data_IF_176837025853
#
_entry.id   IF_176837025853
#
_cell.length_a   1.000
_cell.length_b   1.000
_cell.length_c   1.000
_cell.angle_alpha   90.00
_cell.angle_beta   90.00
_cell.angle_gamma   90.00
#
_symmetry.space_group_name_H-M   'P 1'
#
loop_
_entity.id
_entity.type
_entity.pdbx_description
1 polymer ?
#
# COMPACT_ATOMS: atom_id res chain seq x y z
N UNK A 1 18.86 18.88 -19.06
CA UNK A 1 20.07 18.23 -17.96
C UNK A 1 19.16 16.88 -17.09
N UNK A 2 18.93 18.52 -16.19
CA UNK A 2 18.45 18.24 -15.04
C UNK A 2 17.43 17.24 -15.13
N UNK A 3 16.36 16.96 -15.64
CA UNK A 3 15.25 15.74 -15.98
C UNK A 3 15.64 14.27 -15.83
N UNK A 4 16.77 14.28 -16.60
CA UNK A 4 17.55 12.87 -16.82
C UNK A 4 18.15 12.65 -15.74
N UNK A 5 18.92 13.82 -15.04
CA UNK A 5 19.46 13.04 -13.73
C UNK A 5 18.51 12.62 -12.58
N UNK A 6 17.67 13.35 -12.05
CA UNK A 6 16.69 12.68 -11.38
C UNK A 6 15.88 11.57 -11.86
N UNK A 7 16.00 11.01 -12.96
CA UNK A 7 15.60 9.98 -13.40
C UNK A 7 16.84 9.01 -13.39
N UNK A 8 18.11 9.20 -13.22
CA UNK A 8 18.76 8.32 -13.10
C UNK A 8 18.89 8.37 -11.46
N UNK A 9 18.61 8.97 -10.68
CA UNK A 9 18.59 9.28 -9.36
C UNK A 9 17.70 8.47 -8.77
N UNK A 10 16.50 7.97 -9.58
CA UNK A 10 15.17 7.22 -9.15
C UNK A 10 15.28 6.20 -9.72
N UNK A 11 16.07 5.68 -11.19
CA UNK A 11 16.72 4.30 -11.18
C UNK A 11 17.60 3.55 -10.14
N UNK A 12 18.46 4.45 -9.58
CA UNK A 12 19.36 3.70 -8.90
C UNK A 12 19.23 3.18 -7.42
N UNK A 13 17.73 3.89 -7.05
CA UNK A 13 17.33 3.67 -5.80
C UNK A 13 16.40 2.25 -5.47
N UNK A 14 16.44 1.33 -6.85
CA UNK A 14 15.15 0.60 -6.74
C UNK A 14 16.18 -0.38 -6.54
N UNK A 15 16.36 -0.93 -5.87
CA UNK A 15 16.86 -2.86 -5.61
C UNK A 15 15.54 -3.77 -6.30
N UNK A 16 15.36 -4.43 -6.52
CA UNK A 16 14.72 -5.42 -7.64
C UNK A 16 13.04 -4.91 -7.08
N UNK A 17 12.57 -4.00 -7.77
CA UNK A 17 11.27 -3.64 -8.22
C UNK A 17 10.62 -4.58 -8.37
N UNK A 18 10.00 -5.12 -7.84
CA UNK A 18 9.02 -6.56 -8.35
C UNK A 18 8.01 -5.63 -9.65
N UNK A 19 8.01 -6.87 -10.68
CA UNK A 19 7.48 -6.39 -11.90
C UNK A 19 6.20 -5.62 -12.37
N UNK A 20 5.45 -6.20 -11.27
CA UNK A 20 4.13 -5.40 -10.77
C UNK A 20 3.88 -4.04 -10.98
N UNK A 21 5.00 -3.30 -9.98
CA UNK A 21 5.04 -1.75 -10.14
C UNK A 21 5.52 -1.15 -11.39
N UNK A 22 6.24 -2.19 -12.14
CA UNK A 22 6.54 -1.60 -13.48
C UNK A 22 5.75 -1.85 -14.60
N UNK A 23 5.08 -2.91 -14.54
CA UNK A 23 3.81 -3.02 -15.40
C UNK A 23 2.27 -1.63 -14.86
N UNK A 24 2.41 -1.55 -13.98
CA UNK A 24 1.65 -0.56 -13.49
C UNK A 24 2.02 0.92 -14.01
N UNK A 25 3.22 1.24 -13.94
CA UNK A 25 3.98 2.91 -14.54
C UNK A 25 3.97 2.57 -15.90
N UNK A 26 4.18 1.48 -16.86
CA UNK A 26 3.98 1.41 -18.27
C UNK A 26 2.45 1.05 -18.68
N UNK A 27 1.61 0.91 -18.21
CA UNK A 27 0.29 0.37 -18.22
C UNK A 27 -1.25 1.73 -17.81
N UNK A 28 -0.58 2.57 -16.74
CA UNK A 28 -1.39 3.30 -16.19
C UNK A 28 -1.79 4.35 -16.48
N UNK A 29 -1.05 4.67 -18.26
CA UNK A 29 -1.40 5.73 -18.66
C UNK A 29 -2.50 5.28 -19.37
N UNK A 30 -2.49 4.06 -19.83
CA UNK A 30 -4.12 3.32 -20.64
C UNK A 30 -5.03 2.56 -19.55
N UNK A 31 -4.46 2.64 -18.16
CA UNK A 31 -5.96 2.45 -16.99
C UNK A 31 -6.89 3.51 -16.45
N UNK A 32 -6.48 4.76 -17.12
CA UNK A 32 -7.12 6.01 -16.63
C UNK A 32 -8.21 5.83 -17.69
N UNK A 33 -9.58 6.37 -16.74
CA UNK A 33 -10.61 6.52 -17.53
C UNK A 33 -11.36 8.00 -17.06
N UNK A 34 -12.72 8.63 -17.36
CA UNK A 34 -13.23 9.81 -17.16
C UNK A 34 -13.69 10.00 -15.42
N UNK A 35 -14.11 8.08 -15.53
CA UNK A 35 -14.67 7.83 -14.45
C UNK A 35 -13.63 6.86 -13.28
N UNK A 36 -12.22 6.71 -13.77
CA UNK A 36 -11.00 6.08 -12.78
C UNK A 36 -9.96 6.55 -13.33
N UNK A 37 -9.31 6.61 -11.61
CA UNK A 37 -7.93 7.40 -11.75
C UNK A 37 -7.40 6.21 -11.44
N UNK A 38 -6.31 6.39 -11.74
CA UNK A 38 -5.12 4.95 -11.17
C UNK A 38 -4.14 5.41 -10.59
N UNK A 39 -3.42 5.28 -9.76
CA UNK A 39 -1.84 6.02 -8.92
C UNK A 39 -1.44 4.98 -7.72
N UNK A 40 0.26 5.45 -7.14
CA UNK A 40 0.40 4.72 -7.04
C UNK A 40 0.66 5.39 -5.53
N UNK A 41 0.52 4.25 -4.38
CA UNK A 41 0.88 4.66 -2.99
C UNK A 41 2.00 4.10 -2.27
N UNK A 42 2.54 5.24 -1.92
CA UNK A 42 3.98 4.77 -0.88
C UNK A 42 4.21 6.19 0.45
N UNK A 43 4.62 5.28 1.56
CA UNK A 43 4.54 5.43 3.08
C UNK A 43 5.14 4.43 4.17
N UNK A 44 4.78 5.52 5.42
CA UNK A 44 5.14 4.28 6.25
C UNK A 44 3.96 3.65 7.01
N UNK A 45 4.21 2.91 7.46
CA UNK A 45 2.84 2.17 8.54
C UNK A 45 3.35 1.63 9.69
N UNK A 46 2.61 2.09 10.94
CA UNK A 46 2.88 1.98 12.18
C UNK A 46 1.85 0.71 12.62
N UNK A 47 2.24 -0.47 13.18
CA UNK A 47 1.62 -1.32 12.97
C UNK A 47 2.38 -2.01 14.71
N UNK A 48 0.77 -2.69 15.16
CA UNK A 48 1.04 -3.20 16.00
C UNK A 48 0.12 -4.68 15.95
N UNK A 49 0.20 -5.55 17.21
CA UNK A 49 -0.73 -6.62 17.75
C UNK A 49 -1.41 -6.31 18.82
N UNK A 50 -3.03 -6.38 18.72
CA UNK A 50 -3.96 -6.08 20.14
C UNK A 50 -4.09 -7.55 20.28
N UNK A 51 -3.80 -7.44 21.88
CA UNK A 51 -3.80 -8.30 22.72
C UNK A 51 -2.08 -9.43 22.66
N UNK A 52 -1.48 -8.96 22.10
CA UNK A 52 -0.27 -9.50 22.51
C UNK A 52 0.52 -8.26 23.19
N UNK A 53 1.33 -9.21 24.29
CA UNK A 53 2.76 -8.30 25.00
C UNK A 53 3.81 -8.41 24.25
N UNK A 54 3.62 -6.95 24.03
CA UNK A 54 4.84 -6.12 23.63
C UNK A 54 5.01 -4.84 23.46
N UNK A 55 6.14 -3.93 23.65
CA UNK A 55 6.61 -2.83 24.18
C UNK A 55 6.89 -2.23 22.95
N UNK A 56 6.70 -2.10 21.59
CA UNK A 56 6.54 -1.03 21.21
C UNK A 56 5.73 -1.18 19.65
N UNK A 57 5.61 -0.31 18.74
CA UNK A 57 5.19 -0.17 17.43
C UNK A 57 6.14 -1.27 16.45
N UNK A 58 5.99 -1.95 15.49
CA UNK A 58 6.43 -2.28 14.19
C UNK A 58 6.39 -1.18 13.51
N UNK A 59 7.40 -0.27 12.93
CA UNK A 59 7.34 0.55 11.64
C UNK A 59 8.29 0.13 10.54
N UNK A 60 7.45 -0.05 9.19
CA UNK A 60 7.17 -0.64 8.24
C UNK A 60 7.58 0.46 6.74
N UNK A 61 8.19 0.15 6.12
CA UNK A 61 7.41 0.64 4.46
C UNK A 61 6.39 0.08 3.78
N UNK A 62 5.42 0.74 3.50
CA UNK A 62 4.67 0.77 2.60
C UNK A 62 4.43 0.95 1.18
N UNK A 63 4.18 0.04 0.07
CA UNK A 63 4.05 0.50 -1.32
C UNK A 63 2.84 -0.25 -2.03
N UNK A 64 1.94 0.57 -2.73
CA UNK A 64 0.74 -0.29 -3.65
C UNK A 64 0.48 0.89 -4.60
N UNK A 65 -0.68 0.26 -5.37
CA UNK A 65 -1.38 0.97 -6.56
C UNK A 65 -3.03 0.90 -6.30
N UNK A 66 -3.06 1.80 -6.50
CA UNK A 66 -5.01 2.33 -5.98
C UNK A 66 -5.96 2.62 -7.39
N UNK A 67 -7.24 2.75 -7.18
CA UNK A 67 -7.91 3.18 -8.08
C UNK A 67 -9.46 3.33 -7.88
N UNK A 68 -9.25 5.42 -8.15
CA UNK A 68 -10.42 5.95 -7.76
C UNK A 68 -11.40 5.84 -8.60
N UNK A 69 -12.67 4.91 -8.21
CA UNK A 69 -13.87 5.00 -9.25
C UNK A 69 -15.22 5.49 -8.90
N UNK A 70 -14.85 6.73 -9.50
CA UNK A 70 -15.91 7.81 -9.58
C UNK A 70 -17.25 7.70 -9.93
N UNK A 71 -18.25 8.38 -9.34
CA UNK A 71 -19.45 7.84 -9.60
C UNK A 71 -19.91 8.69 -10.61
N UNK A 72 -20.71 7.93 -11.55
CA UNK A 72 -21.22 8.87 -12.95
C UNK A 72 -22.29 9.91 -12.58
N UNK A 73 -22.89 9.59 -11.31
CA UNK A 73 -24.06 10.84 -10.84
C UNK A 73 -23.65 11.80 -10.18
N UNK A 74 -22.30 11.60 -9.07
CA UNK A 74 -22.00 12.45 -8.54
C UNK A 74 -20.26 12.07 -7.94
N UNK A 75 -19.39 13.08 -8.50
CA UNK A 75 -18.16 12.81 -8.89
C UNK A 75 -17.26 12.70 -7.50
N UNK A 76 -17.98 13.20 -6.50
CA UNK A 76 -17.64 13.44 -4.87
C UNK A 76 -17.36 12.24 -3.67
N UNK A 77 -18.65 11.22 -4.89
CA UNK A 77 -18.50 9.40 -4.34
C UNK A 77 -17.39 8.68 -5.62
N UNK A 78 -16.96 7.98 -4.79
CA UNK A 78 -15.61 7.14 -5.12
C UNK A 78 -15.60 5.97 -4.37
N UNK A 79 -15.39 4.58 -5.14
CA UNK A 79 -14.70 3.60 -4.82
C UNK A 79 -13.41 3.70 -5.05
N UNK A 80 -12.69 3.85 -3.76
CA UNK A 80 -11.22 3.40 -3.38
C UNK A 80 -10.96 1.93 -3.33
N UNK A 81 -9.67 1.45 -4.47
CA UNK A 81 -9.95 0.03 -4.51
C UNK A 81 -7.76 -0.26 -4.74
N UNK A 82 -7.33 -1.22 -4.93
CA UNK A 82 -6.23 -1.72 -5.00
C UNK A 82 -5.15 -2.82 -4.68
N UNK A 83 -4.14 -2.27 -4.41
CA UNK A 83 -3.08 -3.50 -3.64
C UNK A 83 -2.12 -2.84 -2.96
N UNK A 84 -2.21 -2.64 -1.54
CA UNK A 84 -1.18 -2.06 -0.65
C UNK A 84 -0.03 -3.66 -1.43
N UNK A 85 1.05 -4.02 -2.10
CA UNK A 85 2.00 -4.91 -2.60
C UNK A 85 2.78 -4.76 -1.33
N UNK A 86 3.27 -4.43 -0.60
CA UNK A 86 4.02 -4.31 0.07
C UNK A 86 3.23 -3.66 2.07
N UNK A 87 3.07 -4.30 2.54
CA UNK A 87 2.53 -3.71 3.68
C UNK A 87 2.65 -4.81 4.82
N UNK A 88 4.42 -4.19 5.40
CA UNK A 88 4.79 -5.30 6.57
C UNK A 88 4.16 -4.54 7.87
N UNK A 89 3.07 -6.02 8.17
CA UNK A 89 2.18 -5.98 9.92
C UNK A 89 3.11 -6.42 11.16
N UNK A 90 2.78 -5.91 12.10
CA UNK A 90 3.39 -7.26 13.48
C UNK A 90 3.58 -6.50 14.84
N UNK A 91 4.53 -6.51 15.74
CA UNK A 91 4.87 -6.15 16.60
C UNK A 91 6.32 -5.78 17.15
N UNK A 92 6.66 -5.30 18.02
CA UNK A 92 8.13 -4.86 18.36
C UNK A 92 8.24 -5.01 20.15
N UNK A 93 9.36 -5.92 20.24
CA UNK A 93 9.87 -5.88 22.01
C UNK A 93 8.97 -6.51 22.57
N UNK A 94 8.13 -8.06 21.48
CA UNK A 94 7.32 -9.06 21.76
C UNK A 94 8.73 -9.89 23.18
N UNK A 95 7.88 -10.49 24.50
CA UNK A 95 9.03 -11.36 25.16
C UNK A 95 9.47 -12.65 24.66
N UNK A 96 10.56 -12.86 24.96
CA UNK A 96 11.46 -14.22 24.32
C UNK A 96 10.80 -15.31 24.89
N UNK A 97 10.96 -16.19 23.54
CA UNK A 97 9.55 -17.52 24.05
C UNK A 97 10.64 -18.36 23.24
N UNK A 98 10.66 -20.14 23.79
CA UNK A 98 11.50 -20.94 23.56
C UNK A 98 11.50 -21.40 22.19
N UNK A 99 12.87 -21.70 21.01
CA UNK A 99 13.51 -21.82 19.94
C UNK A 99 12.81 -23.26 19.84
N UNK A 100 13.22 -24.42 20.71
CA UNK A 100 13.30 -25.64 21.21
C UNK A 100 14.53 -26.08 20.85
N UNK A 101 15.72 -25.26 21.41
CA UNK A 101 17.09 -25.86 21.21
C UNK A 101 17.68 -24.65 22.32
N UNK A 102 18.63 -25.60 23.25
CA UNK A 102 18.92 -24.57 24.49
C UNK A 102 20.35 -23.89 24.58
N UNK A 103 20.62 -23.83 23.02
CA UNK A 103 21.93 -23.13 22.80
C UNK A 103 21.37 -21.67 22.07
N UNK A 104 20.17 -21.84 21.51
CA UNK A 104 19.30 -20.58 21.14
C UNK A 104 18.80 -19.69 22.14
N UNK A 105 17.79 -20.56 22.82
CA UNK A 105 17.47 -19.95 24.52
C UNK A 105 18.10 -19.46 24.93
N UNK A 106 19.12 -19.99 25.14
CA UNK A 106 20.49 -19.43 25.88
C UNK A 106 21.15 -18.01 25.52
N UNK A 107 21.53 -17.91 23.84
CA UNK A 107 21.48 -16.93 23.20
C UNK A 107 20.76 -15.79 23.05
N UNK A 108 19.62 -16.21 23.58
CA UNK A 108 18.46 -14.78 23.17
C UNK A 108 17.50 -14.58 24.53
N UNK A 109 17.97 -14.85 25.61
CA UNK A 109 18.01 -14.78 26.95
C UNK A 109 18.11 -13.44 27.48
N UNK A 110 17.06 -13.35 27.92
CA UNK A 110 16.99 -11.26 28.11
C UNK A 110 16.78 -10.20 26.95
N UNK A 111 16.62 -11.03 25.71
CA UNK A 111 16.35 -10.43 24.56
C UNK A 111 14.73 -10.09 24.26
N UNK A 112 14.90 -9.63 23.26
CA UNK A 112 13.94 -9.67 22.39
C UNK A 112 13.00 -10.11 21.32
N UNK A 113 11.87 -9.53 20.80
CA UNK A 113 11.80 -10.74 19.40
C UNK A 113 10.61 -9.33 18.85
N UNK A 114 10.84 -9.45 17.31
CA UNK A 114 10.13 -8.73 16.24
C UNK A 114 9.50 -9.36 15.38
N UNK A 115 8.20 -9.54 15.32
CA UNK A 115 7.42 -9.77 14.12
C UNK A 115 7.08 -9.33 13.86
N UNK A 116 7.10 -9.84 12.12
CA UNK A 116 6.77 -9.34 11.08
C UNK A 116 6.39 -10.36 10.16
N UNK A 117 5.13 -9.45 9.36
CA UNK A 117 3.83 -9.99 9.12
C UNK A 117 3.85 -9.31 7.97
N UNK A 118 3.89 -9.98 6.81
CA UNK A 118 3.78 -9.30 5.24
C UNK A 118 2.82 -9.95 4.69
N UNK A 119 1.57 -8.60 4.58
CA UNK A 119 0.55 -9.12 3.49
C UNK A 119 0.47 -8.10 2.19
N UNK A 120 -0.27 -8.97 1.43
CA UNK A 120 -1.02 -8.16 0.27
C UNK A 120 -2.43 -7.45 0.73
N UNK A 121 -2.50 -6.25 0.58
CA UNK A 121 -3.62 -5.72 1.23
C UNK A 121 -4.32 -5.38 -0.10
N UNK A 122 -5.68 -5.67 0.05
CA UNK A 122 -6.89 -5.52 -0.64
C UNK A 122 -7.87 -4.07 0.05
N UNK A 123 -8.12 -3.19 -0.06
CA UNK A 123 -8.56 -2.24 0.24
C UNK A 123 -9.85 -2.34 -0.72
N UNK A 124 -11.09 -2.12 0.35
CA UNK A 124 -12.48 -1.88 -0.99
C UNK A 124 -13.17 -0.60 0.19
N UNK A 125 -12.90 0.78 -0.12
CA UNK A 125 -13.29 1.61 0.58
C UNK A 125 -14.19 2.45 -0.20
N UNK A 126 -15.17 3.10 0.34
CA UNK A 126 -16.19 4.39 -0.02
C UNK A 126 -15.21 5.49 0.20
N UNK A 127 -14.78 6.19 -1.21
CA UNK A 127 -14.61 7.46 -0.71
C UNK A 127 -15.67 8.54 -1.04
N UNK A 128 -15.23 9.90 -0.27
CA UNK A 128 -16.01 10.99 -0.04
C UNK A 128 -15.20 11.87 0.05
N UNK A 129 -15.21 13.15 -1.36
CA UNK A 129 -14.29 13.83 -1.48
C UNK A 129 -15.15 15.36 -1.46
N UNK A 130 -14.38 16.42 -0.36
CA UNK A 130 -14.93 17.52 -0.09
C UNK A 130 -14.82 18.19 -0.68
N UNK A 131 -15.47 19.79 -1.11
CA UNK A 131 -15.28 20.63 -1.66
C UNK A 131 -13.67 21.23 -1.51
N UNK A 132 -13.29 21.37 0.17
CA UNK A 132 -11.89 21.74 0.78
C UNK A 132 -10.62 20.96 -0.06
N UNK A 133 -10.84 19.87 -1.04
CA UNK A 133 -10.26 19.24 -1.23
C UNK A 133 -9.27 17.73 -0.34
N UNK A 134 -10.18 17.80 1.63
CA UNK A 134 -10.46 16.50 1.95
C UNK A 134 -11.23 15.96 2.04
N UNK A 135 -10.81 14.50 1.90
CA UNK A 135 -11.35 13.47 1.69
C UNK A 135 -11.55 12.04 2.52
N UNK A 136 -12.57 11.95 3.22
CA UNK A 136 -12.76 11.02 3.64
C UNK A 136 -12.70 9.20 3.12
N UNK A 137 -12.37 8.35 3.78
CA UNK A 137 -12.14 7.16 3.60
C UNK A 137 -12.57 5.83 4.34
N UNK A 138 -13.84 4.54 3.97
CA UNK A 138 -14.18 3.48 4.92
C UNK A 138 -14.68 2.72 4.21
N UNK A 139 -14.40 1.66 5.01
CA UNK A 139 -14.96 -0.16 4.04
C UNK A 139 -13.67 -0.92 4.77
N UNK A 140 -14.15 -1.94 4.03
CA UNK A 140 -13.59 -3.55 4.33
C UNK A 140 -11.83 -3.60 3.58
N UNK A 141 -11.06 -3.92 4.22
CA UNK A 141 -9.83 -4.15 3.77
C UNK A 141 -9.42 -5.84 4.54
N UNK A 142 -8.87 -6.09 3.41
CA UNK A 142 -8.83 -7.93 3.06
C UNK A 142 -7.12 -8.12 3.00
N UNK A 143 -6.27 -9.08 4.13
CA UNK A 143 -4.47 -8.97 3.59
C UNK A 143 -4.70 -10.44 2.85
N UNK A 144 -3.88 -10.58 2.11
CA UNK A 144 -3.56 -12.28 2.18
C UNK A 144 -1.91 -12.14 2.08
N UNK A 145 -1.92 -13.27 2.93
CA UNK A 145 -0.15 -13.70 3.70
C UNK A 145 0.33 -14.01 2.80
N UNK A 146 1.73 -13.45 2.69
CA UNK A 146 2.77 -13.34 1.80
C UNK A 146 3.98 -13.65 2.60
N UNK A 147 4.34 -13.79 3.84
CA UNK A 147 5.60 -14.00 4.62
C UNK A 147 5.47 -13.80 6.31
N UNK A 148 5.48 -14.31 7.24
CA UNK A 148 5.40 -14.21 8.49
C UNK A 148 7.31 -14.77 9.31
N UNK A 149 7.63 -14.12 9.84
CA UNK A 149 8.85 -14.34 10.56
C UNK A 149 8.81 -13.50 11.96
N UNK A 150 9.65 -13.81 12.82
CA UNK A 150 9.55 -13.52 14.50
C UNK A 150 11.61 -13.30 14.13
N UNK A 151 12.24 -11.99 14.41
CA UNK A 151 12.98 -11.93 14.48
C UNK A 151 13.57 -11.51 16.11
N UNK A 152 14.57 -12.60 16.24
CA UNK A 152 14.87 -12.65 17.84
C UNK A 152 16.19 -11.51 18.03
N UNK A 153 16.40 -10.85 19.08
CA UNK A 153 17.74 -10.29 19.05
C UNK A 153 18.24 -9.75 20.05
N UNK A 154 19.57 -9.99 20.12
CA UNK A 154 20.44 -10.21 21.86
C UNK A 154 21.67 -8.93 21.11
N UNK A 155 21.83 -7.82 21.99
CA UNK A 155 22.83 -7.73 22.59
C UNK A 155 24.13 -7.77 22.91
N UNK A 156 25.42 -8.05 22.27
CA UNK A 156 26.62 -8.90 22.95
C UNK A 156 27.35 -7.58 22.56
N UNK A 157 27.98 -7.39 23.64
CA UNK A 157 29.13 -6.38 23.83
C UNK A 157 28.94 -5.33 22.26
N UNK A 158 27.96 -4.97 22.70
CA UNK A 158 27.53 -3.65 21.32
C UNK A 158 27.16 -4.25 19.81
N UNK A 159 27.31 -5.48 19.97
CA UNK A 159 26.86 -6.40 18.75
C UNK A 159 25.67 -6.74 18.43
N UNK A 160 24.66 -6.72 17.31
CA UNK A 160 23.45 -7.39 17.52
C UNK A 160 23.50 -8.87 16.69
N UNK A 161 23.40 -9.86 18.06
CA UNK A 161 22.98 -11.20 17.60
C UNK A 161 21.30 -10.90 16.86
N UNK A 162 21.49 -11.66 15.71
CA UNK A 162 19.86 -11.64 15.02
C UNK A 162 19.58 -13.17 14.71
N UNK A 163 18.52 -13.85 14.92
CA UNK A 163 17.99 -14.83 14.64
C UNK A 163 16.56 -14.77 14.16
N UNK A 164 16.01 -15.41 12.69
CA UNK A 164 15.31 -15.26 12.33
C UNK A 164 14.25 -16.89 12.10
N UNK A 165 13.37 -16.70 13.01
CA UNK A 165 12.48 -18.05 12.68
C UNK A 165 11.41 -17.80 11.95
N UNK A 166 11.17 -18.45 10.69
CA UNK A 166 10.07 -18.71 10.16
C UNK A 166 8.68 -18.86 10.84
N UNK A 167 7.49 -18.34 10.71
CA UNK A 167 6.05 -18.43 11.66
C UNK A 167 5.06 -18.47 10.90
N UNK A 168 5.14 -18.51 9.08
CA UNK A 168 3.86 -18.45 8.40
C UNK A 168 3.09 -19.45 8.55
N UNK A 169 3.42 -20.78 8.25
CA UNK A 169 2.67 -22.35 9.04
C UNK A 169 1.88 -21.43 10.21
N UNK A 170 2.22 -20.70 11.05
CA UNK A 170 1.24 -20.55 12.01
C UNK A 170 0.35 -19.27 12.71
N UNK A 171 0.14 -18.36 11.32
CA UNK A 171 0.01 -17.40 11.01
C UNK A 171 -0.89 -17.62 10.16
N UNK A 172 -2.77 -17.13 10.28
CA UNK A 172 -3.88 -17.46 9.17
C UNK A 172 -3.23 -16.89 7.97
N UNK A 173 -3.52 -17.72 7.09
CA UNK A 173 -3.31 -17.00 5.41
C UNK A 173 -4.29 -15.91 4.69
N UNK A 174 -5.55 -15.77 5.91
CA UNK A 174 -6.85 -14.30 5.23
C UNK A 174 -6.30 -13.75 6.92
N UNK A 175 -6.17 -12.56 6.68
CA UNK A 175 -6.78 -11.02 7.57
C UNK A 175 -7.96 -10.69 6.63
N UNK A 176 -8.90 -9.61 7.55
CA UNK A 176 -9.60 -8.94 7.36
C UNK A 176 -9.88 -8.31 8.41
N UNK A 177 -10.24 -7.02 8.06
CA UNK A 177 -10.97 -5.50 8.78
C UNK A 177 -11.32 -4.37 8.48
N UNK A 178 -11.52 -3.78 8.76
CA UNK A 178 -11.75 -2.12 8.33
C UNK A 178 -10.90 -1.13 8.28
N UNK A 179 -10.71 -0.58 7.58
CA UNK A 179 -10.44 0.76 7.56
C UNK A 179 -10.90 1.78 7.42
N UNK A 180 -10.34 3.04 8.12
CA UNK A 180 -11.15 4.11 8.06
C UNK A 180 -9.49 5.32 7.71
N UNK A 181 -9.41 6.11 6.76
CA UNK A 181 -9.09 7.09 6.59
C UNK A 181 -9.69 8.66 5.99
N UNK A 182 -8.42 9.36 6.40
CA UNK A 182 -8.73 11.09 6.60
C UNK A 182 -7.14 11.54 5.38
N UNK A 183 -7.46 12.12 4.01
CA UNK A 183 -6.82 12.86 3.34
C UNK A 183 -6.77 13.98 2.49
N UNK A 184 -5.88 14.58 2.10
CA UNK A 184 -6.04 15.88 1.52
C UNK A 184 -5.30 15.56 -0.12
N UNK A 185 -6.32 16.11 -0.67
CA UNK A 185 -5.66 16.31 -2.02
C UNK A 185 -5.50 17.69 -2.63
N UNK A 186 -3.52 17.30 -2.59
CA UNK A 186 -2.81 18.82 -3.11
C UNK A 186 -2.92 19.64 -4.72
N UNK A 187 -3.02 20.55 -5.13
CA UNK A 187 -3.38 21.02 -6.44
C UNK A 187 -1.77 21.18 -6.95
N UNK A 188 -0.88 20.76 -6.22
CA UNK A 188 0.45 20.35 -6.89
C UNK A 188 0.46 19.45 -7.85
N UNK A 189 1.23 20.07 -8.79
CA UNK A 189 1.70 18.91 -10.06
C UNK A 189 0.85 18.16 -10.27
N UNK A 190 0.45 16.61 -10.50
CA UNK A 190 -0.33 15.64 -11.27
C UNK A 190 -1.72 15.46 -9.91
N UNK A 191 -1.51 15.83 -8.91
CA UNK A 191 -3.09 15.69 -7.76
C UNK A 191 -2.00 15.32 -6.53
N UNK A 192 -0.72 15.02 -5.88
CA UNK A 192 -0.47 14.60 -4.90
C UNK A 192 -1.67 14.59 -3.93
N UNK A 193 -1.96 13.23 -2.88
CA UNK A 193 -3.17 12.86 -2.41
C UNK A 193 -1.50 12.65 -0.99
N UNK A 194 -1.95 13.10 0.13
CA UNK A 194 -1.52 12.70 1.77
C UNK A 194 -2.79 11.79 2.00
N UNK A 195 -2.42 10.69 3.14
CA UNK A 195 -3.13 10.23 3.57
C UNK A 195 -3.01 9.66 4.90
N UNK A 196 -3.92 10.08 6.02
CA UNK A 196 -3.60 8.69 7.05
C UNK A 196 -4.93 7.48 7.13
N UNK A 197 -4.75 6.51 7.49
CA UNK A 197 -5.20 6.00 7.46
C UNK A 197 -5.47 4.85 8.68
N UNK A 198 -6.38 4.44 9.57
CA UNK A 198 -5.87 3.49 10.46
C UNK A 198 -7.12 1.96 9.68
N UNK A 199 -5.91 0.80 10.02
CA UNK A 199 -7.03 -0.74 10.10
C UNK A 199 -6.82 -1.09 11.10
N UNK A 200 -8.12 -1.69 11.59
CA UNK A 200 -8.94 -2.46 12.77
C UNK A 200 -8.79 -3.79 12.30
N UNK A 201 -8.07 -4.82 12.41
CA UNK A 201 -8.37 -6.20 11.96
C UNK A 201 -9.40 -7.05 12.75
N UNK A 202 -10.34 -7.55 12.39
CA UNK A 202 -11.49 -8.44 12.90
C UNK A 202 -10.88 -9.88 12.82
N UNK A 203 -9.83 -10.09 12.31
CA UNK A 203 -9.74 -12.08 12.01
C UNK A 203 -8.39 -11.97 12.66
N UNK A 204 -8.57 -13.45 13.67
CA UNK A 204 -7.42 -13.20 14.82
C UNK A 204 -6.34 -13.93 13.81
N UNK A 205 -5.32 -13.03 14.00
CA UNK A 205 -3.42 -13.18 13.22
C UNK A 205 -3.23 -15.13 13.19
N UNK A 206 -3.22 -15.03 14.21
CA UNK A 206 -2.64 -16.65 14.79
C UNK A 206 -3.47 -17.71 14.66
N UNK A 207 -2.90 -19.05 14.19
CA UNK A 207 -3.91 -19.98 14.33
C UNK A 207 -3.95 -20.68 15.61
N UNK A 208 -5.02 -21.56 15.88
CA UNK A 208 -5.06 -22.80 16.82
C UNK A 208 -5.80 -21.94 17.46
N UNK A 209 -5.63 -22.16 19.12
CA UNK A 209 -6.57 -22.42 19.96
C UNK A 209 -6.21 -21.18 21.19
N UNK A 210 -5.11 -20.37 20.94
CA UNK A 210 -4.54 -19.69 22.09
C UNK A 210 -5.32 -18.27 21.83
N UNK A 211 -5.01 -17.19 22.76
CA UNK A 211 -5.59 -15.91 22.88
C UNK A 211 -6.02 -15.51 21.24
N UNK A 212 -7.34 -15.15 21.01
CA UNK A 212 -7.36 -14.41 19.71
C UNK A 212 -6.70 -12.69 19.44
N UNK A 213 -5.77 -12.50 18.72
CA UNK A 213 -4.61 -11.38 18.82
C UNK A 213 -4.97 -10.69 17.24
N UNK A 214 -5.36 -9.33 16.84
CA UNK A 214 -5.82 -8.85 15.90
C UNK A 214 -4.66 -7.06 15.40
N UNK A 215 -4.63 -7.55 14.14
CA UNK A 215 -3.46 -6.59 13.62
C UNK A 215 -4.06 -4.68 14.37
N UNK A 216 -3.39 -3.99 14.40
CA UNK A 216 -3.93 -2.45 14.05
C UNK A 216 -2.55 -1.76 13.08
N UNK A 217 -2.86 -1.25 12.19
CA UNK A 217 -2.10 -0.41 11.66
C UNK A 217 -2.70 0.81 11.74
N UNK A 218 -1.67 1.84 11.87
CA UNK A 218 -1.66 3.45 11.23
C UNK A 218 -0.81 3.41 9.99
N UNK A 219 -1.23 3.98 8.95
CA UNK A 219 -0.59 4.24 7.54
C UNK A 219 -0.60 5.66 7.04
N UNK A 220 0.43 6.04 6.89
CA UNK A 220 0.72 7.38 6.66
C UNK A 220 1.37 7.21 4.76
N UNK A 221 0.28 7.81 4.23
CA UNK A 221 1.03 7.31 2.61
C UNK A 221 0.84 8.90 1.71
N UNK A 222 1.81 9.01 1.26
CA UNK A 222 1.42 9.96 0.04
C UNK A 222 1.33 8.94 -1.63
N UNK A 223 0.40 9.83 -2.29
CA UNK A 223 -0.56 9.53 -3.17
C UNK A 223 -0.19 10.18 -5.06
N UNK A 224 0.53 9.76 -5.42
CA UNK A 224 0.20 9.56 -6.84
C UNK A 224 -0.52 9.31 -8.02
N UNK A 225 -1.50 10.42 -8.54
CA UNK A 225 -1.62 9.46 -10.01
C UNK A 225 -1.00 9.81 -10.82
N UNK A 226 -1.11 8.13 -11.71
CA UNK A 226 -0.15 8.32 -12.70
C UNK A 226 -1.06 8.33 -13.84
N UNK A 227 -0.45 9.39 -15.00
CA UNK A 227 -1.11 9.15 -16.02
C UNK A 227 -2.25 10.21 -16.45
N UNK A 228 -2.96 11.25 -15.47
CA UNK A 228 -3.83 12.05 -15.37
C UNK A 228 -3.51 13.20 -16.48
N UNK A 229 -2.36 13.41 -16.74
CA UNK A 229 -2.33 14.74 -17.51
C UNK A 229 -1.84 14.34 -19.12
N UNK A 230 -1.23 13.43 -19.66
CA UNK A 230 -1.52 12.44 -20.77
C UNK A 230 -2.70 11.54 -21.57
N UNK A 231 -3.44 11.35 -20.04
CA UNK A 231 -5.09 10.73 -20.72
C UNK A 231 -5.82 12.24 -20.79
N UNK A 232 -5.46 13.20 -19.92
CA UNK A 232 -6.01 14.36 -20.62
C UNK A 232 -5.80 14.76 -21.84
N UNK A 233 -4.35 15.14 -22.13
CA UNK A 233 -4.45 15.05 -23.68
C UNK A 233 -4.66 14.61 -24.81
N UNK A 234 -4.95 13.19 -24.36
CA UNK A 234 -5.05 12.10 -25.64
C UNK A 234 -7.07 12.49 -25.84
N UNK A 235 -7.65 12.65 -24.42
CA UNK A 235 -8.85 13.20 -24.73
C UNK A 235 -9.13 14.66 -25.61
N UNK A 236 -8.48 15.21 -25.39
CA UNK A 236 -8.57 16.83 -26.27
C UNK A 236 -8.84 16.31 -27.66
N UNK A 237 -7.47 15.64 -28.14
CA UNK A 237 -7.10 15.00 -28.96
C UNK A 237 -8.41 14.24 -29.87
N UNK A 238 -8.79 13.37 -28.82
CA UNK A 238 -9.68 12.67 -30.20
C UNK A 238 -10.93 13.52 -30.21
N UNK A 239 -11.46 13.95 -29.27
CA UNK A 239 -12.69 14.83 -29.05
C UNK A 239 -12.35 16.18 -30.26
N UNK A 240 -11.43 16.19 -30.61
CA UNK A 240 -10.71 16.95 -31.44
C UNK A 240 -10.83 16.64 -32.92
N UNK A 241 -10.46 15.60 -32.88
CA UNK A 241 -11.04 14.68 -34.33
C UNK A 241 -11.85 14.17 -33.99
N UNK A 242 -12.56 13.74 -33.22
CA UNK A 242 -14.57 13.82 -33.83
C UNK A 242 -15.06 14.50 -34.66
N UNK A 243 -14.42 15.93 -33.24
CA UNK A 243 -15.40 17.71 -34.11
C UNK A 243 -14.78 17.72 -35.24
N UNK A 244 -13.57 17.58 -35.87
CA UNK A 244 -13.03 17.63 -37.32
C UNK A 244 -14.47 17.52 -38.32
N UNK A 245 -14.90 18.63 -38.96
CA UNK A 245 -15.43 19.32 -39.60
C UNK A 245 -15.27 18.60 -40.88
N UNK A 246 -15.15 17.29 -41.55
CA UNK A 246 -14.67 16.92 -42.70
C UNK A 246 -15.34 17.97 -44.06
N UNK A 247 -14.27 18.65 -44.57
CA UNK A 247 -15.26 19.94 -45.63
C UNK A 247 -15.33 18.82 -46.92
N UNK A 248 -15.97 19.06 -47.75
CA UNK A 248 -16.27 18.29 -48.77
C UNK A 248 -14.89 18.29 -49.55
N UNK A 249 -13.64 19.23 -49.52
CA UNK A 249 -12.70 19.34 -49.98
C UNK A 249 -11.59 17.60 -49.72
N UNK A 250 -12.08 17.30 -48.71
CA UNK A 250 -11.76 16.41 -47.71
C UNK A 250 -11.89 14.83 -48.20
N UNK A 251 -12.50 14.75 -48.78
CA UNK A 251 -13.05 13.63 -49.33
C UNK A 251 -11.88 13.03 -50.58
N UNK A 252 -11.41 12.00 -50.18
CA UNK A 252 -10.41 11.39 -51.67
C UNK A 252 -11.60 10.78 -52.60
N UNK A 253 -11.41 10.80 -53.78
CA UNK A 253 -13.04 10.62 -54.82
C UNK A 253 -12.46 9.43 -54.84
N UNK A 254 -14.08 9.09 -54.65
CA UNK A 254 -14.51 7.72 -54.75
C UNK A 254 -14.26 7.07 -56.17
N UNK A 255 -12.87 6.05 -56.47
CA UNK A 255 -12.75 5.41 -57.34
C UNK A 255 -13.88 4.14 -57.44
#
# INVERSE_FOLDING_TARGET
MKKGLLLLIALFCMSPARSQVLISLIFGDKLNSPFLEFGLDGGVNFSTISGLESSGTNVGFNLGFYFDIRSKKNPAWMINTGVIVKSPMGAHGIPVYSLNDTNLDNTFAGGSVNREIRYFNVPILIKYQFKNNIYLKTGPQLGLLAKAFDEFKQEYDKDDVIYKKNIRDQIRVIDAGVALGVGYHMNVGNGLNVTVQYYYGLVPVMKGDGPDVYNRSLYVTAGLPIGKGKAAQRRAQKEAELNKVILPEDEEPKK
#
